data_IF_810904916182
#
_entry.id   IF_810904916182
#
_cell.length_a   1.000
_cell.length_b   1.000
_cell.length_c   1.000
_cell.angle_alpha   90.00
_cell.angle_beta   90.00
_cell.angle_gamma   90.00
#
_symmetry.space_group_name_H-M   'P 1'
#
loop_
_entity.id
_entity.type
_entity.pdbx_description
1 polymer ?
#
# COMPACT_ATOMS: atom_id res chain seq x y z
N UNK A 1 14.24 -32.76 3.27
CA UNK A 1 14.59 -32.60 1.48
C UNK A 1 15.18 -31.62 1.02
N UNK A 2 16.31 -32.13 0.60
CA UNK A 2 16.98 -30.91 0.09
C UNK A 2 16.40 -29.80 -0.84
N UNK A 3 16.43 -28.74 -1.17
CA UNK A 3 15.92 -27.71 -1.98
C UNK A 3 16.89 -27.23 -2.92
N UNK A 4 16.66 -26.63 -4.13
CA UNK A 4 17.82 -26.56 -5.00
C UNK A 4 16.93 -24.51 -5.44
N UNK A 5 16.60 -24.18 -4.57
CA UNK A 5 15.58 -22.90 -4.57
C UNK A 5 15.93 -22.22 -3.40
N UNK A 6 15.82 -20.83 -3.00
CA UNK A 6 15.56 -19.72 -2.06
C UNK A 6 15.11 -19.16 -2.45
N UNK A 7 14.19 -18.64 -0.94
CA UNK A 7 13.33 -17.15 -1.29
C UNK A 7 13.68 -16.17 -0.59
N UNK A 8 13.65 -15.03 -0.97
CA UNK A 8 13.69 -13.95 -0.69
C UNK A 8 12.62 -13.18 -0.31
N UNK A 9 12.37 -12.05 0.68
CA UNK A 9 11.42 -11.61 1.51
C UNK A 9 12.14 -9.95 0.98
N UNK A 10 11.26 -8.94 0.11
CA UNK A 10 11.36 -7.80 -0.52
C UNK A 10 10.75 -6.90 0.38
N UNK A 11 11.28 -6.09 0.88
CA UNK A 11 10.54 -4.70 1.48
C UNK A 11 10.75 -3.88 1.19
N UNK A 12 10.37 -2.40 0.02
CA UNK A 12 11.03 -1.29 -0.40
C UNK A 12 11.56 -0.78 0.47
N UNK A 13 12.65 0.20 0.69
CA UNK A 13 12.55 1.50 1.84
C UNK A 13 12.72 2.62 1.37
N UNK A 14 12.02 3.73 1.98
CA UNK A 14 12.09 5.11 2.07
C UNK A 14 13.09 5.96 2.53
N UNK A 15 13.48 6.82 1.92
CA UNK A 15 14.27 7.51 2.63
C UNK A 15 13.89 8.49 3.80
N UNK A 16 14.26 8.94 4.74
CA UNK A 16 13.94 10.28 5.72
C UNK A 16 13.19 11.02 5.31
N UNK A 17 13.60 11.96 4.15
CA UNK A 17 12.80 12.56 3.64
C UNK A 17 11.65 12.51 3.25
N UNK A 18 11.58 11.18 2.46
CA UNK A 18 10.23 10.98 1.56
C UNK A 18 9.43 10.53 3.03
N UNK A 19 10.04 9.65 4.10
CA UNK A 19 9.14 9.57 5.21
C UNK A 19 9.00 10.71 6.24
N UNK A 20 9.65 11.86 6.40
CA UNK A 20 9.27 12.90 6.63
C UNK A 20 7.88 14.14 5.63
N UNK A 21 8.21 14.07 4.67
CA UNK A 21 7.12 14.88 3.47
C UNK A 21 6.10 13.91 3.10
N UNK A 22 5.69 12.50 3.50
CA UNK A 22 4.61 12.42 2.57
C UNK A 22 4.31 11.06 4.08
N UNK A 23 4.98 11.28 4.88
CA UNK A 23 4.19 9.58 5.65
C UNK A 23 4.14 10.16 7.30
N UNK A 24 5.42 11.34 7.44
CA UNK A 24 4.70 11.71 8.70
C UNK A 24 3.82 12.53 9.15
N UNK A 25 3.10 13.59 8.24
CA UNK A 25 2.23 14.41 8.76
C UNK A 25 0.63 13.06 9.00
N UNK A 26 0.81 11.96 8.95
CA UNK A 26 0.08 11.08 9.16
C UNK A 26 -0.04 10.13 10.38
N UNK A 27 1.00 10.37 11.21
CA UNK A 27 0.91 9.37 12.52
C UNK A 27 0.21 9.82 13.51
N UNK A 28 -0.41 11.26 13.22
CA UNK A 28 -2.27 11.73 14.43
C UNK A 28 -3.23 11.64 14.03
N UNK A 29 -3.73 10.73 12.72
CA UNK A 29 -4.46 10.57 12.44
C UNK A 29 -4.78 8.78 11.77
N UNK A 30 -4.94 7.97 12.25
CA UNK A 30 -5.01 6.41 12.11
C UNK A 30 -4.48 5.84 11.39
N UNK A 31 -3.83 4.51 12.03
CA UNK A 31 -2.58 4.13 11.18
C UNK A 31 -3.22 2.72 10.26
N UNK A 32 -4.67 3.04 10.09
CA UNK A 32 -5.94 2.17 9.58
C UNK A 32 -6.43 2.74 8.00
N UNK A 33 -6.02 4.24 8.13
CA UNK A 33 -6.31 4.74 6.70
C UNK A 33 -4.86 4.68 5.66
N UNK A 34 -4.25 5.03 6.22
CA UNK A 34 -2.35 5.15 5.59
C UNK A 34 -2.50 4.22 4.41
N UNK A 35 -2.34 3.19 4.40
CA UNK A 35 -1.99 1.74 3.48
C UNK A 35 -3.18 2.13 2.42
N UNK A 36 -4.48 2.65 2.81
CA UNK A 36 -5.44 2.33 1.44
C UNK A 36 -5.48 3.81 0.59
N UNK A 37 -4.72 4.96 1.11
CA UNK A 37 -4.21 6.25 0.29
C UNK A 37 -2.70 5.57 -0.25
N UNK A 38 -1.87 5.10 -0.23
CA UNK A 38 -0.68 4.53 -0.83
C UNK A 38 -1.38 3.54 -2.05
N UNK A 39 -1.98 2.63 -1.41
CA UNK A 39 -2.91 1.92 -2.75
C UNK A 39 -3.42 2.47 -3.77
N UNK A 40 -4.40 3.32 -3.52
CA UNK A 40 -5.47 4.19 -4.22
C UNK A 40 -4.16 5.27 -5.26
N UNK A 41 -3.44 5.62 -4.72
CA UNK A 41 -2.13 6.68 -4.92
C UNK A 41 -1.58 5.80 -6.27
N UNK A 42 -1.12 4.95 -5.98
CA UNK A 42 -0.62 3.81 -7.16
C UNK A 42 -1.27 3.82 -7.87
N UNK A 43 -2.74 3.24 -7.76
CA UNK A 43 -3.69 2.70 -8.82
C UNK A 43 -4.41 4.17 -9.70
N UNK A 44 -4.10 5.39 -8.86
CA UNK A 44 -4.38 6.60 -9.71
C UNK A 44 -3.09 7.38 -10.67
N UNK A 45 -1.62 6.79 -10.19
CA UNK A 45 -0.61 6.88 -11.18
C UNK A 45 -0.92 6.03 -12.23
N UNK A 46 -0.86 4.25 -12.04
CA UNK A 46 -0.80 3.38 -12.58
C UNK A 46 -1.67 3.42 -13.60
N UNK A 47 -2.77 3.22 -13.35
CA UNK A 47 -4.28 2.90 -13.62
C UNK A 47 -5.18 4.43 -13.33
N UNK A 48 -5.04 5.08 -14.11
CA UNK A 48 -6.11 6.47 -13.69
C UNK A 48 -7.24 6.21 -13.98
N UNK A 49 -7.80 5.69 -15.18
CA UNK A 49 -8.64 5.08 -15.45
C UNK A 49 -9.78 4.25 -14.80
N UNK A 50 -9.16 3.22 -13.66
CA UNK A 50 -9.98 2.65 -12.96
C UNK A 50 -10.05 3.16 -11.85
N UNK A 51 -9.93 4.09 -11.42
CA UNK A 51 -10.27 4.97 -10.15
C UNK A 51 -11.30 5.85 -10.80
N UNK A 52 -12.70 5.52 -10.54
CA UNK A 52 -13.94 6.16 -10.64
C UNK A 52 -14.54 7.05 -9.07
N UNK A 53 -13.88 7.79 -9.13
CA UNK A 53 -14.47 8.53 -7.98
C UNK A 53 -15.93 9.78 -7.74
N UNK A 54 -15.87 9.80 -8.79
CA UNK A 54 -17.43 9.97 -9.15
C UNK A 54 -18.55 9.50 -9.36
N UNK A 55 -18.78 7.75 -8.91
CA UNK A 55 -19.23 7.02 -8.85
C UNK A 55 -19.30 6.39 -6.97
N UNK A 56 -18.69 6.85 -6.59
CA UNK A 56 -18.45 6.62 -5.23
C UNK A 56 -19.20 8.12 -4.25
N UNK A 57 -18.60 9.26 -4.83
CA UNK A 57 -19.63 10.52 -4.55
C UNK A 57 -21.09 10.19 -4.65
N UNK A 58 -21.83 9.48 -6.08
CA UNK A 58 -22.95 9.34 -5.86
C UNK A 58 -23.66 7.97 -5.81
N UNK A 59 -22.95 7.39 -5.06
CA UNK A 59 -23.50 6.33 -4.24
C UNK A 59 -23.71 6.70 -2.81
N UNK A 60 -22.51 7.88 -2.70
CA UNK A 60 -23.26 8.15 -0.50
C UNK A 60 -24.22 9.20 -0.82
N UNK A 61 -24.38 10.00 -1.99
CA UNK A 61 -25.93 10.54 -1.72
C UNK A 61 -27.31 9.78 -1.77
N UNK A 62 -27.30 8.83 -2.90
CA UNK A 62 -28.30 7.82 -2.61
C UNK A 62 -28.21 7.21 -1.14
N UNK A 63 -26.93 6.89 -1.03
CA UNK A 63 -27.41 6.36 0.47
C UNK A 63 -27.59 7.14 1.77
N UNK A 64 -27.22 8.48 1.91
CA UNK A 64 -28.11 9.15 2.85
C UNK A 64 -29.22 9.66 2.57
N UNK A 65 -29.64 10.19 1.23
CA UNK A 65 -31.34 9.94 0.82
C UNK A 65 -31.97 8.79 1.16
N UNK A 66 -31.59 7.64 1.23
CA UNK A 66 -32.71 6.55 1.44
C UNK A 66 -32.83 6.26 3.64
N UNK A 67 -31.46 7.25 4.33
CA UNK A 67 -31.69 7.02 5.57
C UNK A 67 -32.59 8.17 6.39
N UNK A 68 -33.90 8.46 6.26
CA UNK A 68 -35.17 9.11 6.82
C UNK A 68 -34.89 8.77 8.05
N UNK A 69 -34.30 8.97 9.07
CA UNK A 69 -33.95 8.78 10.10
C UNK A 69 -34.16 10.42 10.51
N UNK A 70 -34.53 10.30 11.92
CA UNK A 70 -34.40 11.80 12.87
C UNK A 70 -33.37 11.86 12.99
N UNK A 71 -33.27 13.21 13.70
CA UNK A 71 -32.08 13.98 14.62
C UNK A 71 -31.04 12.99 15.39
N UNK A 72 -31.82 12.07 16.33
CA UNK A 72 -31.48 11.37 16.90
C UNK A 72 -31.04 10.38 16.81
N UNK A 73 -31.17 9.87 15.62
CA UNK A 73 -30.95 7.97 15.57
C UNK A 73 -29.97 8.12 14.17
N UNK A 74 -28.29 7.67 14.44
CA UNK A 74 -27.95 7.35 12.81
C UNK A 74 -27.82 5.67 13.22
N UNK A 75 -27.56 4.97 11.84
CA UNK A 75 -26.68 3.91 11.42
C UNK A 75 -25.50 3.89 11.63
N UNK A 76 -24.73 3.15 11.58
CA UNK A 76 -23.24 3.18 11.09
C UNK A 76 -23.68 1.79 9.90
N UNK A 77 -23.51 2.18 8.84
CA UNK A 77 -23.25 1.44 7.77
C UNK A 77 -21.50 1.42 7.90
N UNK A 78 -21.04 1.24 8.86
CA UNK A 78 -19.24 0.78 9.22
C UNK A 78 -18.45 1.22 7.93
N UNK A 79 -18.68 0.51 6.80
CA UNK A 79 -17.87 0.73 5.70
C UNK A 79 -17.71 2.08 4.94
N UNK A 80 -19.11 2.89 5.02
CA UNK A 80 -19.23 4.07 3.61
C UNK A 80 -18.66 5.19 4.57
N UNK A 81 -18.88 5.68 6.11
CA UNK A 81 -17.74 6.19 6.65
C UNK A 81 -16.63 6.40 6.67
N UNK A 82 -15.95 4.78 6.87
CA UNK A 82 -14.79 4.45 6.39
C UNK A 82 -13.88 5.13 4.45
N UNK A 83 -14.77 4.67 4.04
CA UNK A 83 -14.51 5.24 2.73
C UNK A 83 -14.43 6.90 3.04
N UNK A 84 -15.54 7.89 3.20
CA UNK A 84 -15.93 9.33 3.03
C UNK A 84 -14.28 9.78 3.93
N UNK A 85 -13.56 9.44 4.85
CA UNK A 85 -12.83 10.17 5.53
C UNK A 85 -11.09 10.22 4.20
N UNK A 86 -11.40 8.64 4.00
CA UNK A 86 -10.06 8.95 2.87
C UNK A 86 -10.35 9.47 1.40
N UNK A 87 -11.22 9.58 1.13
CA UNK A 87 -11.89 10.80 0.28
C UNK A 87 -11.70 12.34 0.23
N UNK A 88 -12.37 12.46 1.14
CA UNK A 88 -12.36 13.82 1.61
C UNK A 88 -10.87 14.71 2.01
N UNK A 89 -9.76 14.24 2.20
CA UNK A 89 -8.26 14.67 2.23
C UNK A 89 -7.71 14.28 0.57
N UNK A 90 -8.44 14.35 -0.50
CA UNK A 90 -7.75 14.59 -1.21
C UNK A 90 -7.71 15.43 -2.09
N UNK A 91 -6.99 16.01 -2.62
CA UNK A 91 -6.21 16.76 -3.73
C UNK A 91 -5.96 15.77 -4.67
N UNK A 92 -6.60 15.77 -5.95
CA UNK A 92 -5.73 15.18 -7.28
C UNK A 92 -4.17 15.20 -7.59
N UNK A 93 -3.63 16.30 -7.17
CA UNK A 93 -2.37 16.71 -7.99
C UNK A 93 -1.05 16.08 -7.43
N UNK A 94 -1.30 16.23 -5.45
CA UNK A 94 -0.54 15.59 -4.56
C UNK A 94 -0.01 13.96 -4.87
N UNK A 95 -2.28 13.70 -4.62
CA UNK A 95 -1.66 11.73 -4.62
C UNK A 95 -0.98 11.26 -5.59
N UNK A 96 -0.76 11.81 -7.23
CA UNK A 96 -0.59 10.97 -8.37
C UNK A 96 0.86 11.34 -8.49
N UNK A 97 1.44 12.26 -7.74
CA UNK A 97 2.96 12.85 -7.43
C UNK A 97 3.47 11.99 -6.36
N UNK A 98 2.37 11.24 -5.25
CA UNK A 98 2.85 10.70 -4.28
C UNK A 98 2.97 9.08 -4.86
N UNK A 99 1.72 8.60 -5.53
CA UNK A 99 1.68 7.05 -6.43
C UNK A 99 3.01 7.13 -7.29
N UNK A 100 3.53 8.19 -8.03
CA UNK A 100 4.84 7.88 -8.70
C UNK A 100 5.75 7.59 -7.73
N UNK A 101 5.94 8.51 -6.56
CA UNK A 101 7.15 8.54 -5.80
C UNK A 101 7.10 6.77 -5.20
N UNK A 102 5.81 6.79 -4.65
CA UNK A 102 6.24 5.30 -4.12
C UNK A 102 6.22 3.86 -5.57
N UNK A 103 5.33 4.28 -6.51
CA UNK A 103 5.98 3.14 -7.37
C UNK A 103 7.05 3.53 -8.25
N UNK A 104 7.99 4.26 -8.57
CA UNK A 104 9.43 4.21 -8.75
C UNK A 104 10.25 4.07 -7.48
N UNK A 105 10.41 4.52 -6.28
CA UNK A 105 11.36 3.82 -5.57
C UNK A 105 11.20 2.27 -5.43
N UNK A 106 10.04 2.48 -5.10
CA UNK A 106 9.82 0.04 -5.15
C UNK A 106 10.01 -0.34 -6.22
N UNK A 107 9.79 0.22 -7.37
CA UNK A 107 10.62 -0.75 -8.99
C UNK A 107 12.17 -0.45 -8.59
N UNK A 108 13.05 0.97 -8.27
CA UNK A 108 14.26 0.96 -8.13
C UNK A 108 14.63 -0.08 -7.19
N UNK A 109 14.66 -0.18 -6.33
CA UNK A 109 14.73 -0.91 -5.01
C UNK A 109 14.83 -2.76 -5.56
N UNK A 110 13.27 -2.63 -6.28
CA UNK A 110 13.45 -4.34 -6.62
C UNK A 110 14.50 -4.48 -7.66
N UNK A 111 14.59 -3.71 -8.56
CA UNK A 111 15.48 -3.64 -9.84
C UNK A 111 16.91 -3.96 -8.98
N UNK A 112 16.95 -3.78 -7.67
CA UNK A 112 18.90 -3.45 -6.89
C UNK A 112 18.15 -5.07 -6.29
N UNK A 113 17.51 -4.91 -5.89
CA UNK A 113 17.13 -6.61 -5.24
C UNK A 113 17.49 -7.84 -6.33
N UNK A 114 16.69 -7.86 -7.39
CA UNK A 114 17.01 -8.57 -8.07
C UNK A 114 18.68 -8.59 -8.37
N UNK A 115 19.03 -7.49 -8.64
CA UNK A 115 21.08 -8.11 -9.03
C UNK A 115 21.70 -8.20 -7.20
N UNK A 116 21.40 -8.41 -6.36
CA UNK A 116 21.53 -8.50 -5.38
C UNK A 116 21.72 -10.46 -5.46
N UNK A 117 20.19 -10.86 -5.74
CA UNK A 117 19.98 -12.08 -5.35
C UNK A 117 20.38 -12.91 -6.09
N UNK A 118 20.93 -12.24 -7.67
CA UNK A 118 21.58 -12.80 -9.34
C UNK A 118 22.79 -13.41 -8.71
N UNK A 119 23.44 -12.38 -7.96
CA UNK A 119 24.86 -12.45 -7.50
C UNK A 119 25.24 -13.21 -6.48
N UNK A 120 23.92 -13.84 -5.32
CA UNK A 120 24.07 -14.11 -4.11
C UNK A 120 24.73 -15.51 -4.66
N UNK A 121 25.74 -15.82 -4.06
CA UNK A 121 26.49 -17.37 -4.26
C UNK A 121 26.49 -18.41 -2.97
N UNK A 122 25.74 -17.29 -1.79
CA UNK A 122 26.16 -17.83 -0.79
C UNK A 122 24.99 -18.76 -0.02
N UNK A 123 23.63 -18.14 -0.22
CA UNK A 123 22.29 -18.71 0.37
C UNK A 123 22.03 -20.39 0.34
N UNK A 124 22.32 -20.80 -1.16
CA UNK A 124 21.92 -22.21 -1.41
C UNK A 124 23.23 -23.06 -0.90
N UNK A 125 24.60 -22.47 -0.85
CA UNK A 125 25.83 -23.01 0.05
C UNK A 125 25.32 -23.48 1.16
N UNK A 126 24.81 -22.51 2.07
CA UNK A 126 24.50 -22.22 3.38
C UNK A 126 23.28 -23.17 3.79
N UNK A 127 22.52 -22.77 3.21
CA UNK A 127 21.06 -24.28 3.11
C UNK A 127 21.79 -25.58 2.71
N UNK A 128 22.62 -25.78 2.11
CA UNK A 128 22.85 -27.19 1.70
C UNK A 128 23.68 -27.72 2.63
N UNK A 129 24.92 -27.02 3.33
CA UNK A 129 25.26 -27.26 4.30
C UNK A 129 24.33 -27.42 5.82
N UNK A 130 23.53 -27.02 6.08
CA UNK A 130 22.52 -27.09 7.05
C UNK A 130 22.24 -28.41 6.85
N UNK A 131 21.56 -28.49 6.01
CA UNK A 131 20.51 -29.87 5.66
C UNK A 131 22.02 -31.29 5.51
N UNK A 132 23.04 -31.30 5.02
CA UNK A 132 23.51 -32.11 5.22
C UNK A 132 24.33 -32.39 6.38
N UNK A 133 24.52 -31.69 7.16
CA UNK A 133 25.12 -31.18 8.74
C UNK A 133 23.52 -32.05 9.84
N UNK A 134 22.34 -31.33 9.51
CA UNK A 134 21.31 -32.21 10.30
C UNK A 134 20.90 -33.52 9.67
N UNK A 135 21.32 -34.09 8.99
CA UNK A 135 20.89 -35.65 8.56
C UNK A 135 22.01 -36.58 9.03
N UNK A 136 22.85 -36.14 9.82
CA UNK A 136 23.40 -36.83 11.26
C UNK A 136 22.51 -37.23 12.04
#
# INVERSE_FOLDING_TARGET
>A
MKKDYAVYFFEPNFSEEIKMKYFQQERQILQKITCRREEASEILYLRPDLVKLDREIMSQEKISKRLNLSNNLYTEFGGIRHNLIIMQVINHLDRNRLGKIITENTVSYLIDAIREVKNDSVTIRMQNKFFDEVKQ
#
